data_IF_570313478394
#
_entry.id   IF_570313478394
#
_cell.length_a   1.000
_cell.length_b   1.000
_cell.length_c   1.000
_cell.angle_alpha   90.00
_cell.angle_beta   90.00
_cell.angle_gamma   90.00
#
_symmetry.space_group_name_H-M   'P 1'
#
loop_
_entity.id
_entity.type
_entity.pdbx_description
1 polymer ?
#
# COMPACT_ATOMS: atom_id res chain seq x y z
N UNK A 1 16.22 -5.50 -4.34
CA UNK A 1 16.38 -4.64 -3.02
C UNK A 1 15.55 -2.89 -2.96
N UNK A 2 14.26 -3.03 -4.00
CA UNK A 2 13.28 -2.27 -4.04
C UNK A 2 12.30 -2.19 -3.33
N UNK A 3 11.79 -3.60 -2.82
CA UNK A 3 10.55 -3.80 -2.46
C UNK A 3 10.40 -3.13 -0.99
N UNK A 4 11.86 -3.55 -0.35
CA UNK A 4 12.10 -3.23 0.84
C UNK A 4 11.46 -1.76 1.47
N UNK A 5 11.82 -0.38 0.59
CA UNK A 5 11.52 0.48 0.61
C UNK A 5 10.15 0.74 0.32
N UNK A 6 9.06 0.50 -0.46
CA UNK A 6 8.49 0.50 -0.65
C UNK A 6 7.43 -0.22 0.28
N UNK A 7 8.18 -1.27 1.29
CA UNK A 7 7.01 -1.76 2.50
C UNK A 7 7.67 -0.37 3.85
N UNK A 8 8.24 -0.42 3.52
CA UNK A 8 8.86 0.94 4.75
C UNK A 8 7.78 2.14 4.43
N UNK A 9 8.41 2.26 3.71
CA UNK A 9 6.91 3.24 3.22
C UNK A 9 5.25 3.42 3.29
N UNK A 10 4.64 2.22 2.95
CA UNK A 10 3.58 1.98 3.19
C UNK A 10 3.31 1.34 5.20
N UNK A 11 4.50 0.81 5.67
CA UNK A 11 4.07 0.70 6.76
C UNK A 11 4.42 2.21 8.02
N UNK A 12 5.06 3.39 6.31
CA UNK A 12 5.16 4.62 7.67
C UNK A 12 3.60 5.29 7.75
N UNK A 13 2.63 4.97 6.29
CA UNK A 13 1.53 5.42 6.33
C UNK A 13 0.72 4.89 6.76
N UNK A 14 0.88 3.74 7.21
CA UNK A 14 -0.33 2.99 8.20
C UNK A 14 -0.27 3.55 9.46
N UNK A 15 0.85 3.68 10.10
CA UNK A 15 1.44 3.79 11.41
C UNK A 15 0.69 5.73 12.05
N UNK A 16 1.37 6.62 10.58
CA UNK A 16 1.84 7.82 10.80
C UNK A 16 0.27 8.50 10.64
N UNK A 17 -0.45 7.87 8.95
CA UNK A 17 -1.41 8.52 8.85
C UNK A 17 -3.00 7.83 9.35
N UNK A 18 -2.38 6.28 9.33
CA UNK A 18 -4.28 5.53 9.72
C UNK A 18 -3.84 5.16 11.08
N UNK A 19 -2.71 5.65 11.48
CA UNK A 19 -2.34 5.37 13.40
C UNK A 19 -3.07 3.81 13.71
N UNK A 20 -2.36 2.89 12.49
CA UNK A 20 -2.58 1.52 12.86
C UNK A 20 -0.98 0.71 13.21
N UNK A 21 -1.01 0.81 14.81
CA UNK A 21 0.59 0.75 15.15
C UNK A 21 0.68 -0.90 15.38
N UNK A 22 -0.51 -2.04 14.78
CA UNK A 22 0.09 -3.25 14.68
C UNK A 22 0.65 -3.79 13.13
N UNK A 23 0.82 -2.51 12.57
CA UNK A 23 0.94 -2.90 11.67
C UNK A 23 2.88 -2.99 11.66
N UNK A 24 3.28 -2.14 12.80
CA UNK A 24 4.69 -2.33 12.53
C UNK A 24 5.74 -3.20 13.37
N UNK A 25 5.00 -4.44 13.85
CA UNK A 25 5.47 -5.92 13.92
C UNK A 25 5.25 -6.62 13.42
N UNK A 26 3.86 -6.70 12.65
CA UNK A 26 3.19 -7.41 11.69
C UNK A 26 4.23 -8.07 10.73
N UNK A 27 4.05 -9.49 10.29
CA UNK A 27 5.02 -9.61 9.07
C UNK A 27 4.15 -9.67 8.11
N UNK A 28 4.65 -8.94 6.58
CA UNK A 28 4.05 -8.14 5.26
C UNK A 28 2.80 -9.40 5.00
N UNK A 29 2.95 -10.64 5.25
CA UNK A 29 1.65 -11.55 5.30
C UNK A 29 0.41 -11.70 5.86
N UNK A 30 0.67 -10.74 7.12
CA UNK A 30 -0.45 -11.43 8.41
C UNK A 30 -1.59 -9.83 7.32
N UNK A 31 -2.70 -10.69 7.95
CA UNK A 31 -4.00 -9.71 7.56
C UNK A 31 -3.68 -8.44 7.96
N UNK A 32 -4.00 -7.15 7.21
CA UNK A 32 -4.29 -5.69 7.46
C UNK A 32 -6.11 -5.97 7.70
N UNK A 33 -6.15 -5.85 9.33
CA UNK A 33 -7.60 -5.49 9.42
C UNK A 33 -8.24 -3.63 8.41
N UNK A 34 -8.04 -3.73 7.26
CA UNK A 34 -8.47 -2.72 6.47
C UNK A 34 -9.85 -2.82 6.39
N UNK A 35 -10.55 -1.30 7.17
CA UNK A 35 -12.09 -0.62 7.24
C UNK A 35 -12.19 -0.31 5.48
N UNK A 36 -13.24 -0.18 4.75
CA UNK A 36 -13.71 0.33 3.92
C UNK A 36 -13.12 2.10 4.15
N UNK A 37 -12.81 2.63 4.76
CA UNK A 37 -12.48 3.72 4.78
C UNK A 37 -10.69 3.91 4.47
N UNK A 38 -9.78 2.70 5.33
CA UNK A 38 -9.07 2.75 4.95
C UNK A 38 -8.32 2.41 3.83
N UNK A 39 -9.14 1.50 3.23
CA UNK A 39 -9.16 1.30 1.79
C UNK A 39 -9.11 2.35 0.46
N UNK A 40 -9.89 3.06 0.77
CA UNK A 40 -10.43 4.16 0.38
C UNK A 40 -9.17 5.33 0.27
N UNK A 41 -8.44 5.86 1.45
CA UNK A 41 -7.01 6.50 2.00
C UNK A 41 -6.23 6.06 1.25
N UNK A 42 -5.64 4.33 1.96
CA UNK A 42 -4.68 3.82 0.86
C UNK A 42 -4.75 4.25 -0.73
N UNK A 43 -5.96 3.54 -1.13
CA UNK A 43 -5.86 3.94 -2.74
C UNK A 43 -5.57 5.39 -2.96
N UNK A 44 -6.05 6.43 -2.33
CA UNK A 44 -5.57 8.11 -2.44
C UNK A 44 -3.96 7.99 -2.61
N UNK A 45 -3.33 7.18 -1.59
CA UNK A 45 -2.22 7.42 -1.36
C UNK A 45 -1.05 6.96 -2.32
N UNK A 46 -1.48 5.65 -2.72
CA UNK A 46 -1.50 5.05 -4.05
C UNK A 46 -1.11 5.59 -5.29
N UNK A 47 -2.20 6.53 -5.50
CA UNK A 47 -2.09 7.50 -6.58
C UNK A 47 -1.30 8.79 -6.54
N UNK A 48 -1.46 8.97 -5.18
CA UNK A 48 -0.61 10.68 -5.15
C UNK A 48 0.93 9.97 -5.17
N UNK A 49 1.50 9.38 -4.08
CA UNK A 49 2.72 8.98 -3.92
C UNK A 49 3.48 7.63 -4.97
N UNK A 50 2.73 6.93 -5.42
CA UNK A 50 3.58 5.74 -6.35
C UNK A 50 2.72 6.32 -7.86
N UNK A 51 1.91 6.82 -8.10
CA UNK A 51 1.37 7.52 -9.49
C UNK A 51 0.07 6.52 -9.98
N UNK A 52 -0.38 5.66 -9.04
CA UNK A 52 -1.29 4.62 -9.23
C UNK A 52 -2.29 4.84 -9.52
N UNK A 53 -2.52 5.16 -11.00
CA UNK A 53 -4.14 5.71 -11.54
C UNK A 53 -4.89 4.26 -11.58
N UNK A 54 -5.51 4.16 -9.96
CA UNK A 54 -7.32 3.48 -10.03
C UNK A 54 -7.96 3.35 -11.08
N UNK A 55 -8.19 4.38 -11.72
CA UNK A 55 -9.33 4.89 -12.64
C UNK A 55 -9.30 4.23 -14.33
N UNK A 56 -7.52 3.66 -14.15
CA UNK A 56 -7.23 3.18 -15.72
C UNK A 56 -6.78 1.38 -15.62
N UNK A 57 -6.74 1.30 -14.13
CA UNK A 57 -6.94 -0.38 -13.69
C UNK A 57 -8.48 -0.99 -13.30
N UNK A 58 -8.14 -2.19 -14.24
CA UNK A 58 -9.91 -2.87 -13.61
C UNK A 58 -9.99 -2.92 -12.40
N UNK A 59 -11.37 -3.49 -11.99
CA UNK A 59 -11.86 -3.41 -10.34
C UNK A 59 -10.65 -4.49 -9.73
N UNK A 60 -10.31 -3.61 -8.49
CA UNK A 60 -9.22 -4.11 -7.52
C UNK A 60 -9.58 -4.23 -6.74
N UNK A 61 -9.45 -5.77 -6.16
CA UNK A 61 -9.58 -6.35 -5.26
C UNK A 61 -9.45 -5.36 -3.78
N UNK A 62 -9.78 -5.60 -2.70
CA UNK A 62 -9.29 -4.79 -1.28
C UNK A 62 -8.50 -5.47 -1.42
N UNK A 63 -7.25 -4.61 -0.32
CA UNK A 63 -5.88 -5.28 0.01
C UNK A 63 -5.98 -5.76 1.28
N UNK A 64 -5.51 -7.14 1.35
CA UNK A 64 -5.65 -7.54 2.65
C UNK A 64 -3.90 -7.81 3.33
N UNK A 65 -2.98 -7.70 3.04
CA UNK A 65 -1.67 -7.66 3.20
C UNK A 65 -0.91 -6.82 2.80
N UNK A 66 0.58 -6.35 3.33
CA UNK A 66 1.59 -5.62 2.82
C UNK A 66 2.11 -5.70 1.74
N UNK A 67 2.19 -7.04 1.63
CA UNK A 67 2.81 -8.49 0.67
C UNK A 67 2.15 -8.05 -0.77
N UNK A 68 0.60 -7.83 -1.04
CA UNK A 68 0.22 -7.52 -1.88
C UNK A 68 0.25 -6.07 -2.20
N UNK A 69 -0.01 -5.10 -1.42
CA UNK A 69 0.30 -4.16 -1.85
C UNK A 69 1.66 -3.72 -2.25
N UNK A 70 2.32 -3.87 -2.06
CA UNK A 70 3.94 -4.15 -2.38
C UNK A 70 4.16 -4.34 -3.69
N UNK A 71 3.52 -5.74 -3.67
CA UNK A 71 3.79 -6.47 -4.90
C UNK A 71 2.91 -5.59 -6.28
N UNK A 72 1.61 -4.65 -6.12
CA UNK A 72 0.64 -4.54 -6.55
C UNK A 72 1.75 -2.89 -7.11
N UNK A 73 1.99 -2.49 -6.29
CA UNK A 73 3.13 -0.92 -6.65
C UNK A 73 3.92 -1.42 -7.32
N UNK A 74 4.81 -2.45 -7.38
CA UNK A 74 5.88 -2.92 -8.19
C UNK A 74 5.71 -3.07 -9.57
N UNK A 75 4.11 -3.54 -9.49
CA UNK A 75 3.74 -3.82 -10.68
C UNK A 75 3.33 -2.92 -11.78
N UNK A 76 2.66 -2.14 -11.50
CA UNK A 76 1.96 -0.70 -11.30
C UNK A 76 2.06 0.68 -11.30
N UNK A 77 3.15 0.58 -10.21
CA UNK A 77 3.84 2.01 -10.42
C UNK A 77 4.54 2.39 -11.15
N UNK A 78 4.55 4.55 -11.76
CA UNK A 78 5.00 4.73 -13.04
C UNK A 78 6.01 5.26 -12.26
N UNK A 79 6.69 5.46 -10.95
CA UNK A 79 7.36 5.56 -10.64
C UNK A 79 8.82 5.13 -11.12
N UNK A 80 9.36 5.12 -12.69
CA UNK A 80 10.86 5.05 -12.66
C UNK A 80 11.47 6.03 -11.27
N UNK A 81 11.50 4.77 -10.52
CA UNK A 81 12.77 5.39 -9.30
C UNK A 81 14.37 5.93 -9.66
N UNK A 82 14.39 7.01 -9.72
CA UNK A 82 15.44 8.00 -9.96
C UNK A 82 16.57 7.21 -8.89
#
# INVERSE_FOLDING_TARGET
MTGNLIEQKIRHFFIEDMVKDNVRNAASTDELDLDSLDQTELRVFLDEDFGIKFSELPDIDPFTTIEEIVEFIQKHSRIETV
#
